data_IF_811114226354
#
_entry.id   IF_811114226354
#
_cell.length_a   1.000
_cell.length_b   1.000
_cell.length_c   1.000
_cell.angle_alpha   90.00
_cell.angle_beta   90.00
_cell.angle_gamma   90.00
#
_symmetry.space_group_name_H-M   'P 1'
#
loop_
_entity.id
_entity.type
_entity.pdbx_description
1 polymer ?
#
# COMPACT_ATOMS: atom_id res chain seq x y z
N UNK A 1 -16.35 -26.29 -7.04
CA UNK A 1 -15.24 -26.11 -6.24
C UNK A 1 -15.23 -24.56 -6.42
N UNK A 2 -15.71 -24.17 -5.16
CA UNK A 2 -15.20 -22.86 -4.37
C UNK A 2 -14.48 -22.57 -4.43
N UNK A 3 -13.29 -21.54 -5.58
CA UNK A 3 -11.83 -21.00 -5.26
C UNK A 3 -12.11 -20.30 -3.80
N UNK A 4 -11.82 -20.15 -2.96
CA UNK A 4 -10.98 -19.76 -1.97
C UNK A 4 -10.40 -18.15 -2.80
N UNK A 5 -10.43 -17.34 -2.78
CA UNK A 5 -9.57 -16.46 -2.91
C UNK A 5 -8.30 -15.90 -2.38
N UNK A 6 -7.74 -16.66 -1.99
CA UNK A 6 -6.34 -16.48 -1.19
C UNK A 6 -5.79 -15.35 -1.63
N UNK A 7 -6.53 -14.09 -0.48
CA UNK A 7 -6.10 -13.00 -0.45
C UNK A 7 -4.85 -12.57 0.48
N UNK A 8 -3.85 -11.96 0.20
CA UNK A 8 -2.75 -11.66 0.86
C UNK A 8 -1.35 -11.95 -0.26
N UNK A 9 -1.44 -12.15 -1.33
CA UNK A 9 -0.63 -12.40 -2.08
C UNK A 9 0.28 -11.36 -2.49
N UNK A 10 -0.08 -10.23 -2.40
CA UNK A 10 0.59 -9.11 -3.34
C UNK A 10 1.85 -7.96 -2.30
N UNK A 11 3.27 -8.11 -2.82
CA UNK A 11 3.98 -7.64 -2.14
C UNK A 11 3.37 -5.83 -1.83
N UNK A 12 4.18 -5.11 -1.11
CA UNK A 12 3.90 -3.83 -0.78
C UNK A 12 4.54 -2.79 -1.84
N UNK A 13 5.22 -3.29 -2.66
CA UNK A 13 5.29 -2.33 -4.30
C UNK A 13 4.38 -2.96 -5.17
N UNK A 14 3.83 -4.15 -5.46
CA UNK A 14 2.67 -4.15 -6.37
C UNK A 14 1.46 -3.31 -5.14
N UNK A 15 1.32 -3.29 -3.64
CA UNK A 15 0.02 -2.71 -3.64
C UNK A 15 0.47 -1.19 -4.30
N UNK A 16 1.57 -0.64 -3.68
CA UNK A 16 2.55 0.59 -4.27
C UNK A 16 1.76 0.87 -5.79
N UNK A 17 2.25 0.31 -6.66
CA UNK A 17 1.72 0.35 -8.16
C UNK A 17 0.53 0.18 -8.40
N UNK A 18 -0.62 -0.51 -8.05
CA UNK A 18 -2.29 -0.67 -7.71
C UNK A 18 -2.73 0.66 -7.06
N UNK A 19 -2.29 1.07 -6.33
CA UNK A 19 -2.94 2.52 -5.53
C UNK A 19 -2.73 3.65 -6.34
N UNK A 20 -1.70 3.59 -7.43
CA UNK A 20 -0.96 4.39 -7.84
C UNK A 20 -1.67 4.88 -9.39
N UNK A 21 -2.04 3.46 -10.00
CA UNK A 21 -1.60 3.79 -11.57
C UNK A 21 -3.01 2.98 -12.35
N UNK A 22 -3.34 2.10 -11.32
CA UNK A 22 -4.80 0.98 -11.77
C UNK A 22 -5.72 1.47 -10.81
N UNK A 23 -7.50 0.87 -11.44
CA UNK A 23 -8.36 0.97 -10.85
C UNK A 23 -8.48 -0.09 -9.93
N UNK A 24 -8.68 -0.12 -8.61
CA UNK A 24 -8.69 -0.90 -8.00
C UNK A 24 -10.23 -1.25 -7.67
N UNK A 25 -10.90 -1.37 -8.42
CA UNK A 25 -12.64 -1.76 -8.55
C UNK A 25 -12.38 -2.97 -9.96
N UNK A 26 -11.54 -2.69 -10.36
CA UNK A 26 -11.10 -3.93 -11.33
C UNK A 26 -10.59 -5.15 -10.39
N UNK A 27 -11.28 -6.26 -10.23
CA UNK A 27 -11.06 -7.72 -10.07
C UNK A 27 -10.00 -8.32 -11.42
N UNK A 28 -9.78 -8.09 -12.33
CA UNK A 28 -9.49 -9.04 -13.32
C UNK A 28 -7.91 -9.52 -13.32
N UNK A 29 -7.46 -10.93 -13.53
CA UNK A 29 -6.05 -11.03 -13.55
C UNK A 29 -5.12 -10.37 -14.41
N UNK A 30 -6.09 -9.57 -15.37
CA UNK A 30 -5.19 -8.45 -16.40
C UNK A 30 -4.91 -7.69 -15.57
N UNK A 31 -5.82 -6.90 -14.63
CA UNK A 31 -5.21 -6.06 -13.72
C UNK A 31 -3.62 -6.66 -12.73
N UNK A 32 -3.84 -7.12 -12.13
CA UNK A 32 -3.31 -8.00 -11.31
C UNK A 32 -1.64 -8.29 -12.42
N UNK A 33 -1.44 -8.69 -13.49
CA UNK A 33 -0.31 -8.69 -14.31
C UNK A 33 0.38 -7.30 -14.08
N UNK A 34 -0.91 -6.46 -14.40
CA UNK A 34 0.02 -5.08 -14.52
C UNK A 34 0.66 -4.36 -13.52
N UNK A 35 0.02 -4.84 -12.41
CA UNK A 35 0.50 -4.38 -10.89
C UNK A 35 1.49 -4.94 -11.09
N UNK A 36 2.39 -6.17 -11.36
CA UNK A 36 3.35 -7.19 -11.48
C UNK A 36 4.54 -6.42 -12.11
N UNK A 37 4.10 -5.82 -13.56
CA UNK A 37 4.57 -5.49 -14.64
C UNK A 37 5.25 -3.89 -13.90
N UNK A 38 4.30 -2.93 -13.52
CA UNK A 38 4.29 -2.14 -12.82
C UNK A 38 5.57 -2.17 -11.77
N UNK A 39 5.78 -3.12 -10.33
CA UNK A 39 6.21 -3.18 -9.52
C UNK A 39 7.85 -3.36 -9.59
N UNK A 40 7.93 -4.25 -10.93
CA UNK A 40 9.12 -4.66 -11.32
C UNK A 40 9.94 -3.07 -11.70
N UNK A 41 9.25 -2.60 -12.07
CA UNK A 41 9.74 -1.21 -13.11
C UNK A 41 9.83 -0.11 -12.12
N UNK A 42 9.06 -0.20 -10.92
CA UNK A 42 9.48 0.36 -9.68
C UNK A 42 10.85 0.09 -9.16
N UNK A 43 10.75 -1.66 -8.80
CA UNK A 43 11.75 -1.87 -8.01
C UNK A 43 13.29 -1.84 -8.89
N UNK A 44 13.72 -1.45 -10.01
CA UNK A 44 14.46 -1.03 -11.12
C UNK A 44 15.00 0.05 -11.11
N UNK A 45 14.33 1.35 -10.53
CA UNK A 45 14.07 2.30 -10.77
C UNK A 45 14.77 3.11 -9.08
N UNK A 46 13.67 2.62 -7.87
CA UNK A 46 13.67 3.58 -6.53
C UNK A 46 14.14 2.19 -5.72
N UNK A 47 15.19 2.77 -4.42
CA UNK A 47 15.89 1.80 -3.58
C UNK A 47 14.22 1.14 -2.55
N UNK A 48 14.27 -0.15 -2.19
CA UNK A 48 13.19 -0.17 -1.02
C UNK A 48 13.47 0.61 0.37
N UNK A 49 13.73 1.13 0.63
CA UNK A 49 13.69 2.64 1.55
C UNK A 49 12.70 3.37 0.76
N UNK A 50 13.35 3.75 -0.30
CA UNK A 50 12.25 4.92 -1.05
C UNK A 50 10.71 4.23 -1.61
N UNK A 51 10.91 3.35 -1.92
CA UNK A 51 9.74 2.69 -2.12
C UNK A 51 8.77 2.21 -0.75
N UNK A 52 9.22 1.99 0.33
CA UNK A 52 8.54 1.96 1.33
C UNK A 52 7.93 3.44 1.73
N UNK A 53 8.57 4.13 2.14
CA UNK A 53 8.77 5.93 2.01
C UNK A 53 7.16 6.38 1.25
N UNK A 54 7.23 5.65 -0.31
CA UNK A 54 6.20 6.06 -0.95
C UNK A 54 4.96 5.62 -0.47
N UNK A 55 5.09 4.30 -0.43
CA UNK A 55 4.23 3.47 0.01
C UNK A 55 3.52 3.93 1.39
N UNK A 56 4.20 4.11 2.54
CA UNK A 56 3.82 4.86 3.68
C UNK A 56 3.38 5.92 3.77
N UNK A 57 3.34 7.10 3.14
CA UNK A 57 2.40 7.95 2.42
C UNK A 57 1.17 8.46 1.47
N UNK A 58 1.43 6.99 0.94
CA UNK A 58 0.02 6.64 -0.25
C UNK A 58 -1.01 6.35 0.44
N UNK A 59 -0.40 4.80 1.18
CA UNK A 59 -1.44 4.27 1.40
C UNK A 59 -2.79 4.65 2.06
N UNK A 60 -3.81 4.35 1.78
CA UNK A 60 -5.20 5.03 2.83
C UNK A 60 -5.95 3.71 3.44
N UNK A 61 -5.49 4.80 5.38
CA UNK A 61 -6.33 4.06 5.87
C UNK A 61 -7.80 4.86 6.82
N UNK A 62 -8.32 4.80 5.90
CA UNK A 62 -9.98 5.06 6.17
C UNK A 62 -9.79 6.44 6.44
N UNK A 63 -11.21 7.18 6.48
CA UNK A 63 -12.18 8.74 6.76
C UNK A 63 -11.10 9.12 5.89
N UNK A 64 -10.32 9.37 4.75
CA UNK A 64 -10.05 10.39 3.73
C UNK A 64 -8.35 10.32 4.11
N UNK A 65 -7.88 9.58 5.55
CA UNK A 65 -6.34 9.62 5.73
C UNK A 65 -5.83 8.55 4.80
N UNK A 66 -4.68 9.65 3.86
CA UNK A 66 -4.04 8.64 2.98
C UNK A 66 -2.12 9.15 3.77
N UNK A 67 -1.70 8.33 3.97
CA UNK A 67 -0.35 7.91 4.78
C UNK A 67 -0.36 7.98 6.30
N UNK A 68 0.42 7.28 6.94
CA UNK A 68 0.81 7.13 8.47
C UNK A 68 0.72 8.14 8.82
N UNK A 69 1.06 9.71 8.65
CA UNK A 69 1.38 10.79 9.19
C UNK A 69 0.24 11.21 9.36
N UNK A 70 -0.78 11.29 8.64
CA UNK A 70 -2.17 11.90 8.96
C UNK A 70 -2.87 10.82 9.64
N UNK A 71 -2.56 9.78 9.20
CA UNK A 71 -3.72 8.79 10.56
C UNK A 71 -3.33 8.35 11.85
N UNK A 72 -2.31 8.61 12.02
CA UNK A 72 -1.25 9.02 13.32
C UNK A 72 -2.02 9.75 14.28
N UNK A 73 -2.24 11.59 13.27
CA UNK A 73 -2.44 12.78 13.96
C UNK A 73 -4.29 12.57 13.87
N UNK A 74 -5.21 11.64 12.83
CA UNK A 74 -6.46 11.46 13.22
C UNK A 74 -7.09 10.70 14.24
N UNK A 75 -6.20 9.36 14.15
CA UNK A 75 -6.33 8.34 15.51
C UNK A 75 -5.97 8.85 16.85
N UNK A 76 -4.80 9.46 17.21
CA UNK A 76 -4.46 9.09 18.47
C UNK A 76 -3.74 10.85 18.65
N UNK A 77 -3.66 11.73 17.56
CA UNK A 77 -3.44 13.12 17.99
C UNK A 77 -1.77 13.01 18.17
N UNK A 78 -1.11 12.45 17.84
CA UNK A 78 0.38 12.02 17.86
C UNK A 78 0.92 11.99 16.14
N UNK A 79 2.53 12.56 15.91
CA UNK A 79 2.99 12.23 15.27
C UNK A 79 3.69 10.37 15.14
N UNK A 80 3.97 10.60 13.57
CA UNK A 80 3.89 8.97 13.34
C UNK A 80 5.19 8.83 14.06
N UNK A 81 5.91 9.18 14.58
CA UNK A 81 7.44 9.09 15.13
C UNK A 81 6.92 8.13 16.69
N UNK A 82 5.63 8.91 17.19
CA UNK A 82 5.77 9.08 18.50
C UNK A 82 4.81 8.20 18.80
N UNK A 83 4.31 7.14 18.34
CA UNK A 83 3.18 5.65 17.81
C UNK A 83 4.18 4.99 18.89
N UNK A 84 3.59 4.12 19.95
CA UNK A 84 4.02 3.16 20.33
C UNK A 84 3.18 1.83 19.67
N UNK A 85 4.28 0.41 20.17
CA UNK A 85 3.80 -0.83 19.38
C UNK A 85 1.88 -0.94 19.03
N UNK A 86 0.99 -0.85 20.31
CA UNK A 86 0.04 -1.27 20.36
C UNK A 86 -0.72 0.13 19.21
N UNK A 87 -0.01 1.13 19.01
CA UNK A 87 -1.12 1.99 18.21
C UNK A 87 -0.17 1.62 16.79
N UNK A 88 0.93 0.97 15.98
CA UNK A 88 1.32 0.58 15.04
C UNK A 88 0.34 -0.62 14.46
N UNK A 89 0.53 -1.64 15.70
CA UNK A 89 0.10 -3.09 15.01
C UNK A 89 -1.59 -2.96 14.51
#
# INVERSE_FOLDING_TARGET
LKHRKAEGASTITMQLAGNLFLDRSDRSFRRKAQEMLLSLQIERRYTKPQIFTMYANQVYLAHGNYGFAAAAQFYFGKNVTDLNLQQAA
#
